data_IF_418077475824
#
_entry.id   IF_418077475824
#
_cell.length_a   1.000
_cell.length_b   1.000
_cell.length_c   1.000
_cell.angle_alpha   90.00
_cell.angle_beta   90.00
_cell.angle_gamma   90.00
#
_symmetry.space_group_name_H-M   'P 1'
#
loop_
_entity.id
_entity.type
_entity.pdbx_description
1 polymer ?
#
# COMPACT_ATOMS: atom_id res chain seq x y z
N UNK A 1 -2.59 -7.10 15.59
CA UNK A 1 -2.78 -5.32 15.89
C UNK A 1 -2.83 -4.46 14.62
N UNK A 2 -3.90 -4.28 14.23
CA UNK A 2 -4.20 -3.21 12.78
C UNK A 2 -4.66 -1.90 13.15
N UNK A 3 -3.88 -0.34 12.84
CA UNK A 3 -4.61 0.58 12.41
C UNK A 3 -5.59 0.99 11.14
N UNK A 4 -6.41 1.15 11.74
CA UNK A 4 -7.66 1.07 10.26
C UNK A 4 -8.55 2.53 10.08
N UNK A 5 -8.06 3.39 9.00
CA UNK A 5 -8.70 5.08 9.34
C UNK A 5 -9.82 4.23 8.03
N UNK A 6 -11.14 4.62 8.04
CA UNK A 6 -12.29 4.30 7.34
C UNK A 6 -12.20 6.21 6.94
N UNK A 7 -12.73 6.78 5.91
CA UNK A 7 -12.92 8.07 5.41
C UNK A 7 -14.56 8.34 5.47
N UNK A 8 -14.86 9.36 5.93
CA UNK A 8 -16.12 9.86 5.88
C UNK A 8 -17.05 9.06 4.84
N UNK A 9 -18.13 8.81 4.83
CA UNK A 9 -19.02 7.54 4.15
C UNK A 9 -18.66 5.94 3.67
N UNK A 10 -17.03 5.96 3.83
CA UNK A 10 -17.00 4.61 3.15
C UNK A 10 -17.64 3.35 4.43
N UNK A 11 -17.42 2.31 3.72
CA UNK A 11 -17.90 1.24 4.28
C UNK A 11 -17.08 0.02 4.49
N UNK A 12 -17.03 -0.78 5.30
CA UNK A 12 -16.01 -2.19 5.24
C UNK A 12 -17.32 -2.94 4.09
N UNK A 13 -16.83 -4.10 4.02
CA UNK A 13 -17.49 -5.53 3.06
C UNK A 13 -18.58 -6.13 4.68
N UNK A 14 -19.29 -6.27 4.26
CA UNK A 14 -20.04 -7.50 5.02
C UNK A 14 -19.81 -8.85 5.04
N UNK A 15 -19.21 -8.50 6.29
CA UNK A 15 -17.97 -9.82 6.56
C UNK A 15 -18.76 -10.68 7.69
N UNK A 16 -18.17 -11.83 7.77
CA UNK A 16 -18.28 -12.70 9.22
C UNK A 16 -17.05 -13.45 8.67
N UNK A 17 -16.09 -13.87 10.56
CA UNK A 17 -15.35 -14.78 10.72
C UNK A 17 -15.60 -16.66 10.94
N UNK A 18 -14.93 -17.65 10.81
CA UNK A 18 -15.44 -18.48 10.96
C UNK A 18 -14.74 -18.82 12.72
N UNK A 19 -13.50 -18.33 12.56
CA UNK A 19 -12.68 -18.82 13.85
C UNK A 19 -11.96 -17.75 14.51
N UNK A 20 -12.01 -16.79 13.84
CA UNK A 20 -11.05 -15.24 14.21
C UNK A 20 -12.09 -14.68 14.68
N UNK A 21 -11.83 -13.96 16.24
CA UNK A 21 -12.09 -13.01 17.24
C UNK A 21 -11.56 -11.31 16.87
N UNK A 22 -12.63 -10.67 17.02
CA UNK A 22 -11.72 -9.28 16.32
C UNK A 22 -12.40 -8.13 17.57
N UNK A 23 -11.57 -7.51 18.28
CA UNK A 23 -11.78 -5.92 19.05
C UNK A 23 -11.45 -5.31 18.90
N UNK A 24 -12.43 -4.31 17.96
CA UNK A 24 -12.05 -2.84 17.77
C UNK A 24 -12.06 -1.79 18.63
N UNK A 25 -11.24 -1.07 19.34
CA UNK A 25 -11.20 0.27 19.68
C UNK A 25 -11.22 1.29 18.86
N UNK A 26 -12.33 2.43 19.24
CA UNK A 26 -12.08 3.20 18.01
C UNK A 26 -11.04 4.70 18.98
N UNK A 27 -10.25 5.01 18.37
CA UNK A 27 -9.47 5.99 18.62
C UNK A 27 -9.93 7.21 18.79
N UNK A 28 -10.56 7.28 17.43
CA UNK A 28 -11.21 9.02 16.48
C UNK A 28 -12.38 8.58 15.69
N UNK A 29 -13.01 9.85 16.04
CA UNK A 29 -14.64 9.97 14.90
C UNK A 29 -15.63 9.28 15.38
N UNK A 30 -16.29 9.08 14.18
CA UNK A 30 -18.30 8.41 14.62
C UNK A 30 -18.34 7.27 13.75
N UNK A 31 -18.94 6.56 13.38
CA UNK A 31 -19.51 5.35 12.52
C UNK A 31 -20.70 4.65 13.08
N UNK A 32 -21.00 3.96 12.23
CA UNK A 32 -21.93 2.85 12.61
C UNK A 32 -21.56 1.71 12.58
N UNK A 33 -21.60 0.31 13.49
CA UNK A 33 -21.46 -0.97 13.54
C UNK A 33 -23.01 -1.86 13.38
N UNK A 34 -22.83 -2.09 11.98
CA UNK A 34 -23.95 -3.01 11.79
C UNK A 34 -23.33 -4.63 12.24
N UNK A 35 -24.46 -5.23 12.56
CA UNK A 35 -23.71 -6.39 12.76
C UNK A 35 -25.50 -7.24 13.38
N UNK A 36 -24.70 -8.66 13.67
CA UNK A 36 -25.96 -9.72 13.65
C UNK A 36 -26.07 -9.98 14.63
N UNK A 37 -27.58 -10.59 15.59
CA UNK A 37 -27.97 -10.70 16.71
C UNK A 37 -26.69 -12.42 17.31
N UNK A 38 -26.98 -12.74 16.07
CA UNK A 38 -26.80 -14.41 16.41
C UNK A 38 -25.76 -14.74 15.43
N UNK A 39 -24.64 -15.56 15.92
CA UNK A 39 -24.26 -15.92 14.80
C UNK A 39 -24.39 -16.74 13.23
N UNK A 40 -24.29 -16.14 12.44
CA UNK A 40 -24.58 -17.32 11.11
C UNK A 40 -24.39 -18.89 11.48
N UNK A 41 -25.19 -19.66 11.17
CA UNK A 41 -24.71 -21.05 11.07
C UNK A 41 -23.71 -21.59 9.66
N UNK A 42 -22.39 -21.35 10.57
CA UNK A 42 -20.82 -21.86 9.65
C UNK A 42 -21.39 -22.77 9.11
N UNK A 43 -21.76 -24.05 9.31
CA UNK A 43 -21.64 -25.39 8.84
C UNK A 43 -22.67 -24.77 7.39
N UNK A 44 -23.72 -24.75 7.97
CA UNK A 44 -24.76 -24.21 6.78
C UNK A 44 -23.95 -23.59 5.78
N UNK A 45 -23.84 -22.64 6.08
CA UNK A 45 -22.97 -21.61 5.16
C UNK A 45 -21.92 -22.33 4.42
N UNK A 46 -20.81 -22.85 4.74
CA UNK A 46 -19.91 -23.56 4.27
C UNK A 46 -20.24 -24.87 3.05
N UNK A 47 -21.98 -25.82 3.64
CA UNK A 47 -22.95 -26.60 2.69
C UNK A 47 -23.16 -25.62 1.82
N UNK A 48 -23.21 -25.06 1.68
CA UNK A 48 -24.10 -23.90 1.04
C UNK A 48 -25.64 -23.73 0.77
N UNK A 49 -25.92 -24.14 1.87
CA UNK A 49 -27.25 -24.48 2.00
C UNK A 49 -28.44 -22.97 1.77
N UNK A 50 -27.32 -21.85 2.48
CA UNK A 50 -28.09 -20.86 2.14
C UNK A 50 -28.63 -20.28 0.95
N UNK A 51 -29.80 -19.85 0.71
CA UNK A 51 -30.56 -19.08 -0.24
C UNK A 51 -30.01 -18.01 -0.44
N UNK A 52 -30.05 -17.12 -1.86
CA UNK A 52 -29.70 -15.68 -2.07
C UNK A 52 -30.36 -15.04 -0.79
N UNK A 53 -32.00 -15.37 -0.97
CA UNK A 53 -32.88 -14.56 -0.45
C UNK A 53 -32.57 -14.26 1.17
N UNK A 54 -32.04 -15.89 1.92
CA UNK A 54 -32.04 -15.60 3.17
C UNK A 54 -30.71 -14.93 3.81
N UNK A 55 -29.80 -15.18 2.95
CA UNK A 55 -28.74 -13.95 2.94
C UNK A 55 -29.04 -12.89 3.24
N UNK A 56 -29.76 -11.86 2.57
CA UNK A 56 -30.47 -11.19 2.36
C UNK A 56 -31.22 -10.34 3.25
N UNK A 57 -32.03 -11.03 3.81
CA UNK A 57 -32.77 -11.17 5.00
C UNK A 57 -32.04 -10.45 5.83
N UNK A 58 -31.19 -11.69 6.06
CA UNK A 58 -30.23 -11.70 7.28
C UNK A 58 -29.26 -9.90 7.52
N UNK A 59 -28.79 -9.46 5.85
CA UNK A 59 -28.03 -8.24 5.80
C UNK A 59 -29.27 -7.27 6.14
N UNK A 60 -30.27 -7.34 5.64
CA UNK A 60 -31.29 -6.45 5.73
C UNK A 60 -31.67 -6.20 7.39
N UNK A 61 -32.26 -7.56 8.09
CA UNK A 61 -32.06 -6.92 9.55
C UNK A 61 -30.60 -6.96 10.61
N UNK A 62 -29.13 -6.69 10.11
CA UNK A 62 -28.30 -6.16 10.94
C UNK A 62 -28.64 -5.32 11.66
N UNK A 63 -28.42 -4.99 13.09
CA UNK A 63 -28.45 -4.20 13.73
C UNK A 63 -27.95 -3.16 13.59
N UNK A 64 -27.94 -1.88 14.21
CA UNK A 64 -26.99 -0.53 13.92
C UNK A 64 -26.69 -0.21 15.37
N UNK A 65 -25.54 0.30 15.83
CA UNK A 65 -25.03 0.39 16.97
C UNK A 65 -23.98 1.89 16.44
N UNK A 66 -24.67 3.00 17.41
CA UNK A 66 -23.25 3.68 16.98
C UNK A 66 -21.90 3.95 17.58
N UNK A 67 -20.82 4.38 17.05
CA UNK A 67 -19.72 3.86 17.52
C UNK A 67 -18.62 5.26 17.17
N UNK A 68 -17.83 5.45 18.67
CA UNK A 68 -17.40 6.96 18.46
C UNK A 68 -16.21 6.79 19.83
N UNK A 69 -15.02 7.49 19.51
CA UNK A 69 -14.13 7.61 20.52
C UNK A 69 -14.16 7.08 21.97
N UNK A 70 -13.16 6.14 22.17
CA UNK A 70 -13.39 5.49 23.38
C UNK A 70 -14.13 4.36 23.16
N UNK A 71 -14.80 3.82 22.46
CA UNK A 71 -15.92 2.72 22.44
C UNK A 71 -15.12 1.67 21.94
N UNK A 72 -16.04 0.12 22.57
CA UNK A 72 -14.57 -0.80 22.62
C UNK A 72 -15.91 -1.56 21.46
N UNK A 73 -15.61 -2.59 20.40
CA UNK A 73 -16.74 -3.75 19.71
C UNK A 73 -15.71 -4.64 20.02
N UNK A 74 -16.50 -5.57 20.32
CA UNK A 74 -16.07 -7.53 20.52
C UNK A 74 -16.99 -7.98 19.46
N UNK A 75 -16.45 -8.52 18.10
CA UNK A 75 -16.93 -9.35 17.43
C UNK A 75 -16.58 -10.81 17.34
N UNK A 76 -17.28 -12.03 17.84
CA UNK A 76 -17.49 -13.11 18.18
C UNK A 76 -17.40 -13.81 16.71
N UNK A 77 -16.98 -15.34 16.43
CA UNK A 77 -16.92 -16.47 15.09
C UNK A 77 -18.26 -16.14 15.10
N UNK A 78 -18.60 -15.74 13.48
CA UNK A 78 -20.08 -15.91 13.86
C UNK A 78 -20.78 -14.65 13.04
N UNK A 79 -20.82 -14.13 13.91
CA UNK A 79 -21.50 -12.83 13.70
C UNK A 79 -20.73 -11.76 12.80
N UNK A 80 -22.12 -11.49 11.66
CA UNK A 80 -22.12 -10.57 10.41
C UNK A 80 -21.95 -9.40 11.09
N UNK A 81 -20.77 -9.12 10.17
CA UNK A 81 -20.88 -7.32 10.77
C UNK A 81 -20.03 -5.96 9.65
N UNK A 82 -20.13 -5.02 9.69
CA UNK A 82 -19.54 -4.16 9.10
C UNK A 82 -19.53 -2.69 9.60
N UNK A 83 -18.21 -2.09 9.69
CA UNK A 83 -18.24 -0.58 9.94
C UNK A 83 -18.55 0.46 8.83
N UNK A 84 -19.43 1.43 9.14
CA UNK A 84 -19.58 2.76 8.39
C UNK A 84 -19.02 3.97 8.99
N UNK A 85 -18.57 4.61 8.76
CA UNK A 85 -17.82 5.72 8.82
C UNK A 85 -18.72 7.31 8.59
N UNK A 86 -19.08 7.73 9.71
CA UNK A 86 -20.01 8.98 9.25
C UNK A 86 -19.03 10.10 9.31
N UNK A 87 -18.00 9.91 9.93
CA UNK A 87 -16.88 10.87 9.99
C UNK A 87 -15.52 10.03 9.88
N UNK A 88 -14.61 10.70 9.46
CA UNK A 88 -13.21 9.89 9.61
C UNK A 88 -13.18 9.27 10.24
N UNK A 89 -13.40 7.70 10.27
CA UNK A 89 -13.17 7.24 11.72
C UNK A 89 -12.04 6.32 11.94
N UNK A 90 -11.15 6.01 12.92
CA UNK A 90 -10.02 5.88 13.20
C UNK A 90 -10.19 4.63 14.35
N UNK A 91 -10.05 3.64 14.26
CA UNK A 91 -9.96 2.32 14.70
C UNK A 91 -8.66 1.85 15.00
N UNK A 92 -8.13 0.75 16.45
CA UNK A 92 -7.46 -0.26 16.24
C UNK A 92 -8.04 -1.51 16.05
N UNK A 93 -7.36 -2.21 15.42
CA UNK A 93 -8.35 -3.89 15.57
C UNK A 93 -7.33 -4.81 15.91
N UNK A 94 -7.54 -5.49 17.71
CA UNK A 94 -6.82 -6.92 18.11
C UNK A 94 -7.66 -7.72 17.49
N UNK A 95 -7.22 -9.04 16.72
CA UNK A 95 -7.96 -9.82 16.20
C UNK A 95 -7.03 -11.25 16.83
N UNK A 96 -7.20 -12.36 16.81
CA UNK A 96 -6.26 -14.11 16.79
C UNK A 96 -5.61 -14.04 15.17
N UNK A 97 -5.02 -15.06 15.01
CA UNK A 97 -3.75 -15.56 14.10
C UNK A 97 -4.54 -15.06 13.00
N UNK A 98 -5.82 -15.81 13.09
CA UNK A 98 -6.53 -16.25 11.65
C UNK A 98 -7.07 -15.22 10.59
N UNK A 99 -5.44 -14.72 9.98
CA UNK A 99 -5.54 -13.74 8.88
C UNK A 99 -6.43 -13.67 7.99
N UNK A 100 -6.52 -14.67 7.08
CA UNK A 100 -7.52 -15.15 6.18
C UNK A 100 -8.86 -15.80 5.98
N UNK A 101 -9.45 -15.97 7.01
CA UNK A 101 -10.63 -16.18 7.56
C UNK A 101 -11.65 -14.95 7.82
N UNK A 102 -11.66 -14.64 6.25
CA UNK A 102 -12.89 -13.24 6.04
C UNK A 102 -14.29 -13.84 4.86
N UNK A 103 -14.88 -14.20 5.51
CA UNK A 103 -16.37 -14.52 4.41
C UNK A 103 -17.32 -13.25 4.19
N UNK A 104 -17.03 -13.03 2.92
CA UNK A 104 -17.71 -11.53 2.49
C UNK A 104 -19.05 -12.59 2.06
N UNK A 105 -20.01 -11.49 2.69
CA UNK A 105 -21.53 -11.59 2.07
C UNK A 105 -21.83 -10.50 1.36
N UNK A 106 -21.37 -9.51 1.44
CA UNK A 106 -21.85 -7.84 0.77
C UNK A 106 -20.21 -7.37 0.82
N UNK A 107 -20.05 -7.05 -0.54
CA UNK A 107 -18.75 -5.90 -0.66
C UNK A 107 -19.09 -4.77 -2.15
N UNK A 108 -18.98 -3.71 -1.39
CA UNK A 108 -18.81 -2.94 -2.29
C UNK A 108 -18.12 -2.27 -3.15
N UNK A 109 -17.04 -2.84 -3.00
CA UNK A 109 -15.73 -3.12 -3.70
C UNK A 109 -15.28 -4.13 -5.02
N UNK A 110 -16.61 -5.14 -4.58
CA UNK A 110 -16.95 -6.24 -5.40
C UNK A 110 -15.44 -7.50 -5.46
N UNK A 111 -14.92 -7.80 -4.22
CA UNK A 111 -13.85 -8.83 -3.39
C UNK A 111 -15.17 -9.87 -3.67
N UNK A 112 -14.36 -10.56 -4.23
CA UNK A 112 -15.51 -12.24 -3.98
C UNK A 112 -15.72 -12.68 -2.99
N UNK A 113 -16.67 -13.57 -2.90
CA UNK A 113 -17.56 -13.62 -1.88
C UNK A 113 -16.50 -15.18 -1.29
N UNK A 114 -16.30 -15.63 0.06
CA UNK A 114 -15.51 -17.07 0.56
C UNK A 114 -14.04 -16.49 0.74
N UNK A 115 -13.57 -17.76 1.28
CA UNK A 115 -12.16 -17.73 1.81
C UNK A 115 -11.17 -17.71 0.64
N UNK A 116 -10.42 -16.93 1.15
CA UNK A 116 -9.15 -16.37 -0.21
C UNK A 116 -8.42 -17.75 -0.46
N UNK A 117 -8.27 -18.00 -1.17
CA UNK A 117 -7.54 -19.26 -2.01
C UNK A 117 -6.00 -19.72 -1.59
N UNK A 118 -5.69 -20.30 -0.82
CA UNK A 118 -4.63 -20.63 0.31
C UNK A 118 -3.73 -20.29 -0.89
N UNK A 119 -3.30 -20.81 -2.14
CA UNK A 119 -2.36 -20.48 -2.76
C UNK A 119 -2.24 -18.92 -3.12
N UNK A 120 -2.99 -18.40 -3.03
CA UNK A 120 -3.59 -16.74 -3.22
C UNK A 120 -2.88 -16.18 -2.18
N UNK A 121 -3.24 -16.62 -1.24
CA UNK A 121 -2.86 -16.27 0.14
C UNK A 121 -1.32 -16.13 0.18
N UNK A 122 -0.92 -17.36 0.42
CA UNK A 122 0.65 -17.85 0.53
C UNK A 122 1.18 -16.50 -0.83
N UNK A 123 1.15 -16.82 -1.71
CA UNK A 123 1.73 -15.68 -2.56
C UNK A 123 1.95 -14.64 -2.43
N UNK A 124 0.16 -13.71 -1.43
CA UNK A 124 0.42 -12.43 -1.08
C UNK A 124 0.92 -12.41 -0.08
N UNK A 125 1.00 -13.25 0.81
CA UNK A 125 2.11 -13.18 1.62
C UNK A 125 3.55 -12.76 1.45
N UNK A 126 4.15 -13.73 0.98
CA UNK A 126 5.87 -13.32 0.20
C UNK A 126 5.50 -11.76 -0.35
N UNK A 127 4.96 -11.61 -1.01
CA UNK A 127 4.73 -10.57 -1.90
C UNK A 127 4.30 -9.31 -0.57
N UNK A 128 3.86 -9.28 0.17
CA UNK A 128 3.69 -8.17 1.18
C UNK A 128 4.79 -8.36 2.00
N UNK A 129 5.57 -9.41 2.29
CA UNK A 129 7.20 -9.80 3.30
C UNK A 129 7.92 -9.07 2.35
N UNK A 130 8.20 -9.03 1.18
CA UNK A 130 9.26 -8.58 0.68
C UNK A 130 9.15 -7.21 0.16
N UNK A 131 8.03 -6.78 0.41
CA UNK A 131 7.75 -5.18 -0.23
C UNK A 131 7.96 -4.64 1.43
N UNK A 132 7.99 -5.56 2.60
CA UNK A 132 8.01 -4.96 3.52
C UNK A 132 9.30 -4.78 4.02
N UNK A 133 9.94 -5.62 3.54
CA UNK A 133 11.63 -5.76 4.02
C UNK A 133 12.39 -4.46 3.19
N UNK A 134 11.86 -4.42 1.47
CA UNK A 134 12.22 -3.01 0.62
C UNK A 134 11.60 -2.18 1.07
N UNK A 135 10.89 -1.99 1.83
CA UNK A 135 10.28 -0.16 2.26
C UNK A 135 11.00 -0.50 3.80
N UNK A 136 11.32 -0.97 4.71
CA UNK A 136 12.23 -0.87 6.23
C UNK A 136 13.33 -0.37 5.66
N UNK A 137 14.30 -1.27 4.52
CA UNK A 137 15.70 -1.13 3.85
C UNK A 137 15.95 0.64 3.68
N UNK A 138 14.42 1.11 2.33
CA UNK A 138 14.67 2.40 2.28
C UNK A 138 14.64 3.56 3.68
N UNK A 139 13.53 3.13 4.52
CA UNK A 139 13.57 4.26 5.72
C UNK A 139 14.80 3.95 6.41
N UNK A 140 15.30 2.75 6.72
CA UNK A 140 16.57 2.98 7.26
C UNK A 140 17.70 3.54 6.51
N UNK A 141 17.67 3.24 5.23
CA UNK A 141 18.80 4.28 4.15
C UNK A 141 18.49 5.63 4.43
N UNK A 142 17.07 6.19 4.00
CA UNK A 142 17.14 7.67 4.41
C UNK A 142 17.52 8.16 5.67
N UNK A 143 17.27 7.19 6.76
CA UNK A 143 17.50 7.61 8.25
C UNK A 143 19.16 7.73 8.31
N UNK A 144 19.78 7.48 7.53
CA UNK A 144 20.91 8.22 7.95
C UNK A 144 21.91 9.53 6.87
N UNK A 145 20.12 9.69 6.06
CA UNK A 145 20.74 11.46 5.37
C UNK A 145 19.60 13.06 5.91
N UNK A 146 18.57 11.94 5.68
CA UNK A 146 17.25 12.72 6.40
C UNK A 146 17.37 13.27 7.75
N UNK A 147 17.28 14.71 7.87
CA UNK A 147 17.13 15.29 8.68
C UNK A 147 15.84 16.70 9.00
N UNK A 148 15.69 17.08 10.27
CA UNK A 148 14.37 18.24 10.60
C UNK A 148 13.51 17.99 10.20
N UNK A 149 12.61 18.80 9.85
CA UNK A 149 10.93 18.64 9.34
C UNK A 149 10.95 18.10 7.86
N UNK A 150 10.71 16.54 7.78
CA UNK A 150 10.14 15.43 7.48
C UNK A 150 8.68 15.70 6.63
N UNK A 151 9.02 15.74 5.21
CA UNK A 151 7.04 14.98 4.66
C UNK A 151 7.42 13.66 4.27
N UNK A 152 6.64 12.84 4.06
CA UNK A 152 6.70 11.18 4.11
C UNK A 152 5.79 11.27 3.39
N UNK A 153 5.98 11.28 1.85
CA UNK A 153 4.37 11.02 0.93
C UNK A 153 4.69 9.46 0.18
N UNK A 154 5.26 8.40 1.12
CA UNK A 154 4.83 7.22 0.98
C UNK A 154 3.59 6.67 1.09
N UNK A 155 3.17 6.12 -0.38
CA UNK A 155 1.64 4.72 -0.04
C UNK A 155 1.74 3.83 0.78
N UNK A 156 0.97 3.81 1.90
CA UNK A 156 0.61 2.61 2.60
C UNK A 156 0.74 3.11 4.07
N UNK A 157 -0.35 3.56 4.90
CA UNK A 157 -0.81 3.90 6.12
C UNK A 157 0.53 3.19 7.27
N UNK A 158 0.39 1.74 7.10
CA UNK A 158 1.23 1.67 8.50
C UNK A 158 2.76 1.62 8.07
N UNK A 159 3.09 1.53 6.50
CA UNK A 159 4.65 2.05 6.33
C UNK A 159 5.49 3.78 7.47
N UNK A 160 4.14 4.38 6.57
CA UNK A 160 4.38 5.66 7.11
C UNK A 160 4.11 6.04 8.48
N UNK A 161 3.56 4.86 9.16
CA UNK A 161 3.65 5.15 10.69
C UNK A 161 4.88 4.55 11.45
N UNK A 162 5.65 3.38 10.55
CA UNK A 162 6.57 2.84 11.23
C UNK A 162 8.18 3.56 10.81
N UNK A 163 8.11 4.14 9.27
CA UNK A 163 8.89 5.29 8.79
C UNK A 163 8.74 6.24 9.71
N UNK A 164 7.95 6.70 10.09
CA UNK A 164 8.03 8.05 11.07
C UNK A 164 8.69 7.95 12.13
N UNK A 165 8.48 6.62 12.71
CA UNK A 165 9.20 6.15 14.03
C UNK A 165 10.57 5.84 13.89
N UNK A 166 11.14 5.42 12.51
CA UNK A 166 12.24 5.51 12.45
C UNK A 166 13.18 6.58 11.76
N UNK A 167 12.41 7.54 11.44
CA UNK A 167 12.71 8.78 10.86
C UNK A 167 13.64 9.31 12.22
N UNK A 168 12.14 9.69 13.40
CA UNK A 168 12.56 10.38 14.28
C UNK A 168 12.91 9.88 15.52
N UNK A 169 13.81 8.45 15.11
CA UNK A 169 15.20 8.00 16.10
C UNK A 169 16.62 8.38 15.76
N UNK A 170 16.42 9.48 15.01
CA UNK A 170 17.71 9.83 14.21
C UNK A 170 17.87 11.45 14.27
N UNK A 171 17.71 12.61 12.91
CA UNK A 171 17.93 13.18 12.87
C UNK A 171 16.41 14.25 12.44
N UNK A 172 15.41 14.04 12.74
CA UNK A 172 14.32 13.74 12.25
C UNK A 172 13.45 14.81 13.56
N UNK A 173 12.99 16.42 13.00
CA UNK A 173 12.49 16.84 14.56
C UNK A 173 10.87 16.84 14.35
N UNK A 174 10.27 16.36 13.24
CA UNK A 174 9.23 15.81 13.16
C UNK A 174 8.98 15.69 11.35
N UNK A 175 7.55 14.23 11.64
CA UNK A 175 7.42 14.05 10.82
C UNK A 175 6.07 14.04 10.14
N UNK A 176 6.19 14.65 8.95
CA UNK A 176 4.46 15.07 8.21
C UNK A 176 3.98 13.89 7.46
N UNK A 177 2.91 12.96 7.59
CA UNK A 177 2.92 11.90 6.48
C UNK A 177 1.38 12.38 5.31
N UNK A 178 1.38 12.86 3.79
CA UNK A 178 0.68 12.89 3.40
C UNK A 178 0.58 11.59 2.18
N UNK A 179 -0.56 11.65 2.36
CA UNK A 179 -1.63 10.86 1.33
C UNK A 179 -1.65 11.37 -0.09
N UNK A 180 -0.51 11.54 -0.72
CA UNK A 180 -0.69 12.31 -2.17
C UNK A 180 -1.35 12.07 -3.04
N UNK A 181 -2.04 11.21 -3.13
CA UNK A 181 -3.04 10.23 -4.27
C UNK A 181 -4.28 10.74 -4.49
N UNK A 182 -4.86 11.87 -3.50
CA UNK A 182 -6.10 12.54 -3.15
C UNK A 182 -6.72 13.91 -3.71
N UNK A 183 -6.30 14.30 -4.72
CA UNK A 183 -6.71 14.97 -5.43
C UNK A 183 -7.76 16.09 -4.40
N UNK A 184 -8.31 15.70 -4.10
CA UNK A 184 -10.02 16.31 -3.89
C UNK A 184 -10.49 15.80 -2.46
N UNK A 185 -9.64 15.37 -1.98
CA UNK A 185 -10.01 15.81 0.01
C UNK A 185 -9.08 16.41 1.12
N UNK A 186 -9.53 17.38 1.79
CA UNK A 186 -8.93 17.46 2.82
C UNK A 186 -7.99 16.56 3.15
N UNK A 187 -6.91 17.03 2.68
CA UNK A 187 -5.72 15.83 3.36
C UNK A 187 -5.15 16.20 4.90
N UNK A 188 -5.30 15.31 5.90
CA UNK A 188 -5.21 14.94 6.95
C UNK A 188 -3.60 14.65 7.02
N UNK A 189 -2.57 15.61 7.65
CA UNK A 189 -1.25 15.46 7.70
C UNK A 189 -1.36 14.76 8.88
N UNK A 190 -0.18 13.85 8.99
CA UNK A 190 0.07 13.13 10.35
C UNK A 190 1.35 13.84 11.04
N UNK A 191 0.87 14.07 12.04
CA UNK A 191 2.34 14.84 12.31
C UNK A 191 2.59 13.92 13.94
N UNK A 192 4.10 13.80 13.63
CA UNK A 192 4.73 12.67 14.55
C UNK A 192 5.36 14.01 15.16
N UNK A 193 6.01 13.94 16.71
CA UNK A 193 6.54 14.74 17.42
C UNK A 193 8.34 13.63 18.38
N UNK A 194 8.91 14.05 18.62
CA UNK A 194 9.99 13.38 19.57
C UNK A 194 9.30 13.01 20.77
N UNK A 195 8.21 13.10 21.37
CA UNK A 195 7.71 12.52 22.29
C UNK A 195 6.88 11.36 21.48
N UNK A 196 6.83 11.17 20.76
CA UNK A 196 6.08 9.84 19.97
C UNK A 196 4.80 10.09 19.38
N UNK A 197 3.89 11.08 19.81
CA UNK A 197 3.17 11.29 19.75
C UNK A 197 2.26 12.12 18.22
N UNK A 198 0.62 11.14 18.32
CA UNK A 198 0.81 11.60 16.76
C UNK A 198 -0.96 11.78 16.85
N UNK A 199 -0.27 13.62 16.37
CA UNK A 199 -1.43 14.78 15.70
C UNK A 199 -2.08 14.55 14.63
N UNK A 200 -3.51 14.67 14.15
CA UNK A 200 -3.79 15.19 12.65
C UNK A 200 -4.10 16.65 12.81
N UNK A 201 -3.23 16.96 11.98
CA UNK A 201 -3.43 18.63 11.54
C UNK A 201 -4.18 18.46 10.09
N UNK A 202 -5.10 18.92 9.85
CA UNK A 202 -5.64 19.49 8.62
C UNK A 202 -5.03 20.56 7.73
N UNK A 203 -4.37 20.71 6.96
CA UNK A 203 -3.38 20.86 5.96
C UNK A 203 -4.35 21.84 5.25
N UNK A 204 -4.50 23.11 5.89
CA UNK A 204 -4.69 24.39 5.13
C UNK A 204 -3.88 24.79 4.00
N UNK A 205 -4.28 24.50 2.31
CA UNK A 205 -3.83 25.24 1.76
C UNK A 205 -2.89 26.58 1.46
N UNK A 206 -2.72 27.04 2.77
CA UNK A 206 -2.16 28.41 3.37
C UNK A 206 -0.87 28.12 3.92
N UNK A 207 -0.71 27.36 4.67
CA UNK A 207 0.26 27.03 5.43
C UNK A 207 1.86 26.78 4.83
N UNK A 208 2.39 27.71 4.80
CA UNK A 208 3.44 28.20 4.09
C UNK A 208 5.17 27.33 4.90
N UNK A 209 4.30 26.08 4.92
CA UNK A 209 5.35 24.96 5.49
C UNK A 209 6.15 24.30 5.05
N UNK A 210 7.90 24.65 5.25
CA UNK A 210 9.07 24.10 3.78
C UNK A 210 9.58 23.01 4.95
N UNK A 211 9.66 21.72 4.30
CA UNK A 211 10.38 20.61 4.49
C UNK A 211 11.76 20.44 4.36
N UNK A 212 12.79 19.96 5.85
CA UNK A 212 14.23 19.93 5.58
C UNK A 212 14.15 18.71 4.53
N UNK A 213 13.74 17.70 4.36
CA UNK A 213 13.23 16.54 3.79
C UNK A 213 12.27 16.24 3.35
N UNK A 214 12.15 16.17 1.96
CA UNK A 214 10.61 15.36 1.86
C UNK A 214 11.02 13.77 1.28
N UNK A 215 10.54 12.37 1.78
CA UNK A 215 10.74 11.30 0.99
C UNK A 215 9.21 10.82 0.31
N UNK A 216 9.53 10.10 -0.91
CA UNK A 216 8.79 10.03 -1.78
C UNK A 216 9.20 8.27 -2.40
N UNK A 217 8.62 7.25 -1.28
CA UNK A 217 8.98 6.08 -1.61
C UNK A 217 7.74 5.68 -2.74
N UNK A 218 8.42 5.09 -3.72
CA UNK A 218 7.78 4.31 -4.67
C UNK A 218 6.11 5.38 -5.02
N UNK A 219 6.25 6.15 -5.02
CA UNK A 219 4.49 7.10 -5.48
C UNK A 219 4.71 7.83 -6.52
N UNK A 220 5.69 8.02 -7.18
CA UNK A 220 5.93 8.71 -8.55
C UNK A 220 5.43 8.01 -9.96
N UNK A 221 5.45 6.77 -9.68
CA UNK A 221 5.24 5.91 -11.00
C UNK A 221 3.67 5.80 -11.17
N UNK A 222 3.13 6.36 -9.98
CA UNK A 222 1.46 6.42 -9.97
C UNK A 222 1.12 7.84 -10.43
N UNK A 223 1.66 8.52 -10.52
CA UNK A 223 1.44 9.90 -11.35
C UNK A 223 1.48 10.38 -12.19
N UNK A 224 0.36 11.13 -13.22
CA UNK A 224 0.10 11.41 -14.53
C UNK A 224 1.31 12.18 -14.94
N UNK A 225 1.80 13.35 -14.12
CA UNK A 225 2.54 13.98 -14.50
C UNK A 225 3.79 14.04 -13.54
N UNK A 226 4.62 13.36 -13.31
CA UNK A 226 5.33 13.32 -12.65
C UNK A 226 6.62 14.47 -12.54
N UNK A 227 6.75 15.02 -13.73
CA UNK A 227 7.06 16.47 -13.64
C UNK A 227 6.59 17.78 -12.87
N UNK A 228 5.12 17.81 -12.27
CA UNK A 228 4.35 18.58 -11.67
C UNK A 228 4.26 18.16 -10.06
N UNK A 229 4.56 16.87 -10.38
CA UNK A 229 4.87 16.20 -8.81
C UNK A 229 6.16 16.72 -8.04
N UNK A 230 7.18 16.78 -8.58
CA UNK A 230 8.43 17.11 -9.18
C UNK A 230 8.32 18.77 -8.43
N UNK A 231 8.22 19.86 -9.26
CA UNK A 231 8.01 20.74 -9.03
C UNK A 231 7.12 21.40 -7.60
N UNK A 232 6.04 20.62 -7.51
CA UNK A 232 5.43 20.80 -6.32
C UNK A 232 6.35 20.17 -4.46
N UNK A 233 6.99 19.16 -4.75
CA UNK A 233 8.27 19.16 -3.79
C UNK A 233 9.34 20.35 -3.80
N UNK A 234 9.73 21.03 -4.91
CA UNK A 234 11.05 21.85 -4.78
C UNK A 234 9.91 23.13 -4.13
N UNK A 235 8.88 23.41 -4.36
CA UNK A 235 8.23 24.46 -4.25
C UNK A 235 7.93 23.85 -2.30
N UNK A 236 7.68 22.45 -2.28
CA UNK A 236 7.72 22.21 -0.41
C UNK A 236 9.28 22.47 0.40
N UNK A 237 10.06 22.40 -0.49
CA UNK A 237 11.27 21.82 0.31
C UNK A 237 12.08 23.42 1.20
N UNK A 238 12.62 23.44 1.56
CA UNK A 238 13.51 24.79 2.33
C UNK A 238 14.61 24.91 1.38
N UNK A 239 15.28 25.84 1.47
CA UNK A 239 16.06 26.39 1.00
C UNK A 239 17.72 25.37 0.68
N UNK A 240 18.06 24.14 1.64
CA UNK A 240 18.89 23.61 1.54
C UNK A 240 18.04 22.13 1.93
N UNK A 241 17.05 22.07 1.50
CA UNK A 241 16.31 20.64 1.96
C UNK A 241 16.24 19.86 0.64
N UNK A 242 15.95 18.61 1.07
CA UNK A 242 17.02 17.61 0.03
C UNK A 242 15.42 16.43 -0.60
N UNK A 243 15.49 16.34 -1.63
CA UNK A 243 14.04 15.15 -1.90
C UNK A 243 15.02 13.76 -1.68
N UNK A 244 14.58 12.93 -1.14
CA UNK A 244 14.64 11.61 -1.55
C UNK A 244 13.62 10.79 -2.29
N UNK A 245 13.77 10.12 -2.75
CA UNK A 245 12.79 9.47 -3.95
C UNK A 245 13.34 7.97 -4.48
N UNK A 246 12.30 7.21 -4.63
CA UNK A 246 12.76 5.78 -5.41
C UNK A 246 11.35 5.85 -6.33
N UNK A 247 11.76 4.90 -7.48
CA UNK A 247 11.49 4.63 -8.17
C UNK A 247 11.87 3.26 -8.82
N UNK A 248 11.04 1.79 -9.31
CA UNK A 248 11.22 1.03 -10.21
C UNK A 248 11.76 0.79 -11.04
N UNK A 249 12.76 0.21 -11.70
CA UNK A 249 13.59 0.45 -12.81
C UNK A 249 13.21 -0.55 -14.10
N UNK A 250 12.70 0.12 -14.93
CA UNK A 250 11.77 0.22 -16.38
C UNK A 250 13.04 -0.81 -17.52
N UNK A 251 13.62 -0.59 -17.18
CA UNK A 251 14.75 -1.42 -17.79
C UNK A 251 15.25 -3.29 -17.53
N UNK A 252 14.84 -3.15 -16.14
CA UNK A 252 14.83 -4.81 -15.93
C UNK A 252 14.10 -5.51 -16.18
N UNK A 253 14.31 -6.26 -16.47
CA UNK A 253 13.79 -7.62 -17.10
C UNK A 253 12.53 -7.93 -16.33
N UNK A 254 12.64 -8.35 -15.45
CA UNK A 254 11.54 -8.60 -14.37
C UNK A 254 10.14 -7.57 -15.03
N UNK A 255 10.06 -6.67 -14.77
CA UNK A 255 9.87 -5.12 -15.15
C UNK A 255 9.10 -5.23 -16.80
N UNK A 256 9.93 -5.14 -17.56
CA UNK A 256 9.59 -5.60 -18.72
C UNK A 256 8.70 -7.00 -19.34
N UNK A 257 8.73 -7.67 -18.40
CA UNK A 257 7.84 -9.22 -18.87
C UNK A 257 6.67 -8.66 -18.34
N UNK A 258 6.27 -7.91 -17.86
CA UNK A 258 4.36 -7.36 -17.32
C UNK A 258 4.61 -7.39 -15.94
N UNK A 259 5.25 -7.94 -15.15
CA UNK A 259 5.27 -8.34 -13.69
C UNK A 259 5.25 -7.04 -12.85
N UNK A 260 4.88 -5.78 -13.39
CA UNK A 260 4.72 -5.25 -12.55
C UNK A 260 3.11 -4.46 -11.88
N UNK A 261 3.00 -4.21 -10.96
CA UNK A 261 1.59 -3.44 -10.38
C UNK A 261 1.08 -2.80 -11.55
N UNK A 262 -0.22 -3.40 -12.45
CA UNK A 262 -0.94 -2.79 -13.69
C UNK A 262 -1.61 -1.54 -13.17
N UNK A 263 -1.49 -1.00 -11.83
CA UNK A 263 -1.91 0.68 -11.78
C UNK A 263 -0.80 1.72 -11.74
N UNK A 264 0.67 1.07 -12.11
CA UNK A 264 1.81 2.16 -12.28
C UNK A 264 1.53 2.29 -13.55
N UNK A 265 1.63 4.30 -14.06
CA UNK A 265 1.44 4.65 -15.48
C UNK A 265 2.56 4.85 -15.68
N UNK A 266 3.90 5.30 -14.98
CA UNK A 266 5.16 5.30 -15.58
C UNK A 266 6.72 4.41 -14.54
N UNK A 267 7.23 4.68 -15.78
CA UNK A 267 8.42 3.44 -14.93
C UNK A 267 9.51 4.34 -15.88
N UNK A 268 10.91 4.51 -15.11
CA UNK A 268 11.77 5.20 -15.90
C UNK A 268 13.09 4.04 -16.10
N UNK A 269 13.68 4.40 -16.80
CA UNK A 269 15.35 3.92 -17.12
C UNK A 269 16.03 4.84 -16.26
N UNK A 270 17.46 4.60 -16.19
CA UNK A 270 18.55 5.45 -14.94
C UNK A 270 18.23 6.86 -16.00
N UNK A 271 18.32 6.83 -16.82
CA UNK A 271 18.96 8.35 -17.59
C UNK A 271 17.46 9.02 -17.73
N UNK A 272 16.35 8.78 -17.78
CA UNK A 272 14.96 9.41 -17.41
C UNK A 272 14.81 9.62 -16.47
N UNK A 273 15.31 9.06 -15.26
CA UNK A 273 15.33 8.90 -14.28
C UNK A 273 16.20 10.28 -13.36
N UNK A 274 17.01 10.14 -14.04
CA UNK A 274 18.00 11.50 -13.64
C UNK A 274 17.64 12.93 -14.42
N UNK A 275 17.53 12.65 -15.94
CA UNK A 275 17.13 13.59 -16.15
C UNK A 275 15.78 14.37 -15.49
N UNK A 276 14.56 13.29 -15.39
CA UNK A 276 13.74 13.87 -14.95
C UNK A 276 14.07 14.75 -13.48
N UNK A 277 15.02 14.58 -12.77
CA UNK A 277 15.43 15.10 -11.44
C UNK A 277 16.48 16.23 -11.84
N UNK A 278 17.34 16.03 -12.23
CA UNK A 278 18.34 17.22 -12.85
C UNK A 278 18.14 18.68 -13.47
N UNK A 279 16.87 18.53 -13.93
CA UNK A 279 16.29 20.17 -14.33
C UNK A 279 15.94 20.60 -13.19
N UNK A 280 15.82 20.35 -11.75
CA UNK A 280 14.85 20.81 -10.63
C UNK A 280 16.12 20.63 -9.60
N UNK A 281 17.12 20.10 -9.72
CA UNK A 281 18.29 19.99 -8.30
C UNK A 281 19.44 20.18 -9.04
N UNK A 282 20.33 20.69 -7.83
CA UNK A 282 21.37 20.81 -8.32
C UNK A 282 22.39 19.80 -8.39
N UNK A 283 22.19 18.66 -7.42
CA UNK A 283 22.94 17.44 -7.08
C UNK A 283 21.75 16.57 -7.13
N UNK A 284 21.83 15.39 -8.22
CA UNK A 284 20.87 14.44 -8.09
C UNK A 284 22.37 12.73 -8.14
N UNK A 285 22.23 12.33 -6.68
CA UNK A 285 22.60 11.25 -7.01
C UNK A 285 21.88 9.66 -6.73
N UNK A 286 22.33 8.66 -7.67
CA UNK A 286 21.31 7.51 -8.12
C UNK A 286 21.82 6.62 -7.36
N UNK A 287 21.33 5.57 -6.51
CA UNK A 287 21.38 4.27 -5.96
C UNK A 287 20.79 3.34 -6.44
N UNK A 288 21.07 1.94 -6.36
CA UNK A 288 20.71 0.43 -6.42
C UNK A 288 19.99 0.12 -5.50
N UNK A 289 18.85 -0.47 -5.24
CA UNK A 289 18.07 -1.37 -4.31
C UNK A 289 17.94 -2.80 -5.20
N UNK A 290 18.07 -4.08 -4.76
CA UNK A 290 17.90 -5.16 -4.93
C UNK A 290 18.34 -5.37 -6.78
N UNK A 291 19.90 -5.28 -6.65
CA UNK A 291 20.42 -5.37 -7.76
C UNK A 291 20.58 -6.87 -7.97
N UNK A 292 20.06 -7.12 -9.11
CA UNK A 292 19.86 -8.48 -9.90
C UNK A 292 20.97 -8.84 -11.59
N UNK A 293 22.06 -8.94 -10.72
CA UNK A 293 23.06 -9.30 -12.01
C UNK A 293 23.20 -10.82 -12.30
N UNK A 294 22.17 -11.51 -11.30
CA UNK A 294 22.16 -12.52 -11.39
C UNK A 294 20.96 -14.03 -12.00
N UNK A 295 20.17 -13.21 -12.27
CA UNK A 295 18.31 -14.18 -12.52
C UNK A 295 18.58 -14.46 -14.05
N UNK A 296 19.43 -14.34 -14.53
CA UNK A 296 19.66 -14.92 -15.77
C UNK A 296 19.44 -16.52 -15.91
N UNK A 297 19.59 -17.20 -14.33
CA UNK A 297 20.10 -18.35 -14.53
C UNK A 297 18.71 -19.00 -14.41
N UNK A 298 17.19 -18.65 -13.95
CA UNK A 298 15.96 -18.92 -13.44
C UNK A 298 15.10 -19.00 -14.37
N UNK A 299 15.67 -18.32 -16.07
CA UNK A 299 14.62 -18.14 -16.90
C UNK A 299 14.51 -19.24 -18.01
N UNK A 300 15.58 -20.01 -18.13
CA UNK A 300 15.31 -20.36 -19.24
C UNK A 300 15.03 -21.70 -19.64
N UNK A 301 14.28 -22.15 -18.71
CA UNK A 301 13.01 -23.51 -19.05
C UNK A 301 11.80 -23.13 -19.23
N UNK A 302 11.25 -22.06 -19.38
CA UNK A 302 9.78 -21.58 -19.49
C UNK A 302 9.31 -20.36 -20.26
N UNK A 303 9.84 -20.84 -21.30
CA UNK A 303 10.52 -19.36 -22.30
C UNK A 303 9.01 -19.47 -23.75
N UNK A 304 8.78 -19.54 -23.79
CA UNK A 304 7.64 -19.31 -24.86
C UNK A 304 6.44 -19.30 -24.95
N UNK A 305 5.77 -19.77 -23.89
CA UNK A 305 4.07 -19.75 -24.22
C UNK A 305 3.85 -18.74 -23.04
N UNK A 306 4.44 -18.67 -21.85
CA UNK A 306 4.62 -17.74 -20.81
C UNK A 306 4.72 -16.30 -21.19
N UNK A 307 5.46 -15.71 -22.50
CA UNK A 307 5.40 -14.45 -22.93
C UNK A 307 4.29 -14.18 -23.60
N UNK A 308 4.05 -14.82 -24.57
CA UNK A 308 2.37 -14.65 -25.42
C UNK A 308 1.58 -14.34 -24.68
N UNK A 309 0.92 -15.17 -23.64
CA UNK A 309 0.15 -15.07 -22.52
C UNK A 309 0.43 -13.99 -21.74
N UNK A 310 1.64 -13.55 -21.24
CA UNK A 310 1.51 -11.87 -20.39
C UNK A 310 1.65 -10.86 -21.49
N UNK A 311 1.73 -11.00 -22.65
CA UNK A 311 1.89 -9.50 -23.29
C UNK A 311 0.62 -9.63 -23.99
N UNK A 312 -0.39 -10.32 -24.37
CA UNK A 312 -1.60 -10.46 -24.40
C UNK A 312 -2.53 -10.26 -23.23
N UNK A 313 -2.20 -10.66 -21.89
CA UNK A 313 -2.57 -10.23 -20.52
C UNK A 313 -2.35 -8.26 -20.54
N UNK A 314 -1.35 -8.44 -20.63
CA UNK A 314 -0.54 -6.88 -20.33
C UNK A 314 -1.41 -6.25 -20.94
N UNK A 315 -1.56 -6.33 -22.42
CA UNK A 315 -2.41 -5.38 -23.35
C UNK A 315 -3.73 -5.30 -23.17
N UNK A 316 -4.49 -5.90 -22.92
CA UNK A 316 -5.86 -6.63 -21.92
C UNK A 316 -5.64 -5.80 -21.22
N UNK A 317 -4.68 -5.39 -19.84
CA UNK A 317 -4.84 -4.84 -18.57
C UNK A 317 -4.82 -3.86 -19.12
N UNK A 318 -4.42 -3.14 -19.87
CA UNK A 318 -3.95 -1.65 -20.54
C UNK A 318 -5.28 -1.10 -20.88
N UNK A 319 -6.51 -2.40 -21.54
CA UNK A 319 -8.03 -1.87 -21.95
C UNK A 319 -8.52 -1.82 -20.90
N UNK A 320 -8.38 -2.37 -19.87
CA UNK A 320 -9.29 -2.74 -18.40
C UNK A 320 -9.14 -1.76 -17.84
N UNK A 321 -7.71 -0.99 -17.56
CA UNK A 321 -8.00 -0.04 -17.12
C UNK A 321 -8.53 1.07 -17.27
N UNK A 322 -8.98 1.20 -19.02
CA UNK A 322 -9.55 2.24 -19.08
C UNK A 322 -11.09 2.18 -19.22
N UNK A 323 -11.43 1.24 -18.71
CA UNK A 323 -13.08 0.65 -18.51
C UNK A 323 -13.30 0.41 -16.77
N UNK A 324 -14.34 0.92 -16.51
CA UNK A 324 -15.03 1.09 -14.98
C UNK A 324 -13.87 -0.04 -13.93
N UNK A 325 -13.31 0.64 -12.76
CA UNK A 325 -12.78 0.48 -12.22
C UNK A 325 -13.63 -1.14 -10.59
N UNK A 326 -14.72 -0.35 -10.64
CA UNK A 326 -15.66 -1.04 -10.40
C UNK A 326 -16.04 -2.55 -10.83
N UNK A 327 -15.48 -2.71 -12.25
CA UNK A 327 -16.03 -4.20 -13.25
C UNK A 327 -15.40 -4.90 -12.43
N UNK A 328 -16.00 -6.28 -11.94
CA UNK A 328 -15.44 -7.38 -11.87
C UNK A 328 -13.93 -8.36 -12.42
N UNK A 329 -14.27 -7.85 -13.97
CA UNK A 329 -13.12 -8.60 -14.93
C UNK A 329 -11.89 -7.72 -14.51
N UNK A 330 -11.59 -6.63 -13.71
CA UNK A 330 -10.90 -5.80 -13.56
C UNK A 330 -10.38 -5.90 -12.12
N UNK A 331 -11.08 -6.58 -11.25
CA UNK A 331 -10.71 -6.92 -10.12
C UNK A 331 -9.81 -8.08 -10.14
N UNK A 332 -10.46 -9.06 -10.73
CA UNK A 332 -10.08 -10.67 -11.16
C UNK A 332 -8.64 -10.47 -11.43
N UNK A 333 -8.64 -9.48 -12.76
CA UNK A 333 -7.27 -9.31 -12.73
C UNK A 333 -6.13 -8.74 -12.57
N UNK A 334 -6.73 -7.40 -11.43
CA UNK A 334 -5.37 -7.07 -10.51
C UNK A 334 -5.45 -8.26 -9.78
N UNK A 335 -6.20 -8.95 -9.31
CA UNK A 335 -5.83 -10.27 -8.10
C UNK A 335 -4.80 -11.01 -8.70
N UNK A 336 -4.92 -11.58 -10.15
CA UNK A 336 -4.09 -12.38 -11.06
C UNK A 336 -3.31 -12.03 -10.96
N UNK A 337 -2.22 -10.45 -11.17
CA UNK A 337 -1.43 -9.72 -11.62
C UNK A 337 -0.95 -9.98 -10.52
N UNK A 338 -1.53 -9.24 -9.13
CA UNK A 338 -0.28 -9.57 -7.96
C UNK A 338 -0.01 -10.91 -7.48
N UNK A 339 -0.60 -12.01 -7.67
CA UNK A 339 -0.35 -13.44 -7.82
C UNK A 339 0.55 -13.95 -8.42
N UNK A 340 0.77 -13.27 -9.52
CA UNK A 340 1.74 -13.51 -10.44
C UNK A 340 2.76 -12.82 -10.00
N UNK A 341 2.87 -11.75 -9.47
CA UNK A 341 4.03 -10.85 -9.05
C UNK A 341 5.15 -11.71 -7.57
N UNK A 342 3.90 -12.09 -6.67
CA UNK A 342 4.15 -12.69 -5.50
C UNK A 342 4.78 -13.68 -5.90
N UNK A 343 4.60 -14.55 -6.82
CA UNK A 343 4.86 -16.22 -7.37
C UNK A 343 6.43 -15.68 -8.21
N UNK A 344 6.63 -14.40 -8.73
CA UNK A 344 7.85 -13.88 -9.12
C UNK A 344 8.97 -13.73 -8.53
N UNK A 345 8.50 -12.94 -7.31
CA UNK A 345 9.29 -12.87 -6.12
C UNK A 345 9.69 -13.62 -5.01
N UNK A 346 8.86 -14.39 -5.16
CA UNK A 346 9.55 -15.70 -3.82
C UNK A 346 10.46 -16.14 -5.11
N UNK A 347 10.90 -16.37 -5.85
CA UNK A 347 11.84 -16.80 -6.76
C UNK A 347 13.38 -16.10 -6.59
N UNK A 348 12.96 -14.65 -6.55
CA UNK A 348 14.02 -13.75 -6.52
C UNK A 348 14.32 -13.90 -5.34
N UNK A 349 13.57 -14.26 -3.94
CA UNK A 349 13.47 -13.78 -2.53
C UNK A 349 14.64 -15.00 -2.13
N UNK A 350 14.52 -16.28 -2.87
CA UNK A 350 15.14 -17.89 -2.09
C UNK A 350 16.29 -17.67 -2.44
N UNK A 351 16.93 -16.49 -3.40
CA UNK A 351 18.47 -16.20 -3.33
C UNK A 351 18.92 -15.08 -2.34
N UNK A 352 18.33 -14.38 -2.27
CA UNK A 352 18.83 -12.76 -1.53
C UNK A 352 18.95 -12.70 0.38
N UNK A 353 19.83 -12.22 0.18
CA UNK A 353 20.00 -12.27 1.72
C UNK A 353 19.32 -11.00 2.21
N UNK A 354 19.07 -10.04 3.38
CA UNK A 354 18.74 -9.33 4.16
C UNK A 354 19.38 -8.04 3.72
N UNK A 355 20.70 -8.37 3.59
CA UNK A 355 22.14 -6.98 2.77
C UNK A 355 21.48 -6.64 1.38
N UNK A 356 21.05 -7.36 0.69
CA UNK A 356 20.57 -7.59 -0.88
C UNK A 356 19.27 -6.36 -1.38
N UNK A 357 18.93 -6.25 0.31
CA UNK A 357 17.72 -5.07 0.46
C UNK A 357 18.36 -3.54 0.44
N UNK A 358 18.87 -3.44 1.14
CA UNK A 358 19.73 -2.25 1.47
C UNK A 358 20.30 -1.39 0.40
N UNK A 359 20.02 -0.17 -0.14
CA UNK A 359 20.31 0.69 -0.96
C UNK A 359 22.02 0.96 -1.07
N UNK A 360 22.62 0.73 -2.12
CA UNK A 360 23.80 1.24 -2.75
C UNK A 360 24.05 1.98 -3.87
N UNK A 361 25.41 2.89 -3.49
CA UNK A 361 25.53 3.62 -5.00
C UNK A 361 25.46 2.86 -6.12
N UNK A 362 24.74 3.65 -6.93
CA UNK A 362 24.65 2.71 -8.30
C UNK A 362 25.97 2.74 -8.90
N UNK A 363 26.57 1.64 -9.39
CA UNK A 363 27.47 1.55 -10.36
C UNK A 363 27.19 0.86 -12.10
N UNK A 364 28.19 1.34 -12.62
CA UNK A 364 27.88 1.08 -14.11
C UNK A 364 27.77 -0.57 -14.16
N UNK A 365 26.87 -1.32 -14.82
CA UNK A 365 26.79 -2.26 -15.09
C UNK A 365 25.25 -3.26 -14.18
N UNK A 366 25.18 -2.44 -13.25
CA UNK A 366 24.11 -2.34 -12.05
C UNK A 366 22.91 -2.54 -12.73
N UNK A 367 21.94 -3.52 -12.68
CA UNK A 367 20.33 -4.09 -12.96
C UNK A 367 19.58 -4.22 -11.81
N UNK A 368 19.50 -3.08 -11.24
CA UNK A 368 18.46 -3.31 -9.85
C UNK A 368 17.13 -3.26 -10.16
N UNK A 369 16.36 -3.81 -9.46
CA UNK A 369 14.74 -3.74 -8.99
C UNK A 369 13.89 -1.95 -9.27
N UNK A 370 15.22 -1.47 -8.59
CA UNK A 370 14.67 0.39 -7.75
C UNK A 370 15.71 1.00 -7.92
N UNK A 371 15.20 2.47 -8.68
CA UNK A 371 16.61 3.49 -8.16
C UNK A 371 15.96 4.27 -7.13
N UNK A 372 17.17 4.36 -6.14
CA UNK A 372 17.01 5.63 -5.17
C UNK A 372 17.36 6.87 -5.98
N UNK A 373 17.05 8.30 -5.68
CA UNK A 373 17.53 9.11 -6.09
C UNK A 373 17.49 10.33 -4.67
N UNK A 374 18.78 10.77 -4.27
CA UNK A 374 19.20 11.67 -3.23
C UNK A 374 19.28 13.30 -3.66
N UNK A 375 18.24 13.94 -4.19
CA UNK A 375 18.45 14.74 -4.51
C UNK A 375 18.87 16.71 -3.52
N UNK A 376 19.52 17.68 -3.75
CA UNK A 376 19.75 18.84 -2.85
C UNK A 376 19.56 20.00 -3.84
N UNK A 377 18.36 21.03 -3.21
CA UNK A 377 18.04 22.15 -3.41
C UNK A 377 19.33 23.11 -3.82
#
# INVERSE_FOLDING_TARGET
LKEILFRSGYKSSIQFHEHKEETNYILKGKGILHYSKTPIDIKKFNEKKYSKDELDEIIKNLEKKEISEGNVCHLKPGIIHRVEAIDDLLLIESSTVELDDVYRLNDEWGREHGKINKEHSESLKIYKNDIFKEQIARYEFAKTVAKGRILDVTMGKFMAYHGAHMLLENNASEVWNDDFLDNNTTCYIRKFNDDKSMNFEKSDDNNNVKFDTILCNQTIQYEKEPQKTIEKFVNLLSENGMLIISTYNLENKFYKNGKSDPRKINGFSKDDFHDLLDNYFQNVEIFSQRNISTIDTIGKNTKEISLIKDEVRSSLGKILLKFDKKSIFYKKYLQDSITRIGKSMEKISDGMNDEDYIPTKFKNGDNPLFFIAICKK
#
